data_IF_270936096182
#
_entry.id   IF_270936096182
#
_cell.length_a   1.000
_cell.length_b   1.000
_cell.length_c   1.000
_cell.angle_alpha   90.00
_cell.angle_beta   90.00
_cell.angle_gamma   90.00
#
_symmetry.space_group_name_H-M   'P 1'
#
loop_
_entity.id
_entity.type
_entity.pdbx_description
1 polymer ?
#
# COMPACT_ATOMS: atom_id res chain seq x y z
N UNK A 1 0.28 -2.94 42.63
CA UNK A 1 -0.79 -1.98 41.69
C UNK A 1 -1.18 -2.27 40.32
N UNK A 2 -2.12 -3.12 40.18
CA UNK A 2 -2.07 -4.41 39.00
C UNK A 2 -3.46 -3.63 38.17
N UNK A 3 -3.20 -2.77 37.07
CA UNK A 3 -4.10 -2.21 36.44
C UNK A 3 -4.74 -3.22 35.72
N UNK A 4 -6.20 -3.45 35.98
CA UNK A 4 -7.22 -4.00 35.25
C UNK A 4 -7.56 -3.63 34.04
N UNK A 5 -7.20 -4.49 32.75
CA UNK A 5 -7.43 -4.03 31.44
C UNK A 5 -8.80 -4.43 31.26
N UNK A 6 -9.45 -3.50 31.17
CA UNK A 6 -11.26 -3.80 31.15
C UNK A 6 -11.33 -4.56 29.58
N UNK A 7 -11.47 -5.67 29.26
CA UNK A 7 -11.89 -6.77 28.44
C UNK A 7 -13.26 -6.05 27.90
N UNK A 8 -13.87 -5.46 27.02
CA UNK A 8 -15.24 -4.73 26.56
C UNK A 8 -15.50 -6.14 25.60
N UNK A 9 -16.15 -7.43 26.28
CA UNK A 9 -16.92 -8.03 25.49
C UNK A 9 -17.74 -7.69 24.83
N UNK A 10 -17.95 -7.91 22.99
CA UNK A 10 -18.65 -7.35 21.96
C UNK A 10 -19.54 -8.84 21.36
N UNK A 11 -20.60 -8.67 21.99
CA UNK A 11 -21.39 -9.80 21.60
C UNK A 11 -22.04 -9.49 19.87
N UNK A 12 -21.65 -9.98 19.17
CA UNK A 12 -21.92 -9.55 17.83
C UNK A 12 -23.53 -8.67 17.47
N UNK A 13 -23.23 -7.48 16.59
CA UNK A 13 -24.02 -6.19 17.08
C UNK A 13 -23.69 -5.11 15.88
N UNK A 14 -24.41 -4.30 15.41
CA UNK A 14 -24.74 -3.23 14.99
C UNK A 14 -22.99 -2.65 14.58
N UNK A 15 -22.60 -2.40 13.33
CA UNK A 15 -21.25 -1.72 13.26
C UNK A 15 -21.21 -0.07 14.50
N UNK A 16 -19.88 0.30 15.01
CA UNK A 16 -19.96 1.22 16.10
C UNK A 16 -20.39 2.77 14.82
N UNK A 17 -21.23 3.04 15.92
CA UNK A 17 -21.66 4.50 15.31
C UNK A 17 -20.38 5.46 14.52
N UNK A 18 -20.49 6.30 13.56
CA UNK A 18 -19.35 7.22 13.20
C UNK A 18 -19.37 8.36 14.73
N UNK A 19 -18.28 8.81 14.63
CA UNK A 19 -17.96 9.94 15.84
C UNK A 19 -16.59 10.64 15.01
N UNK A 20 -17.09 12.49 15.32
CA UNK A 20 -16.00 12.95 14.33
C UNK A 20 -14.70 12.83 14.98
N UNK A 21 -14.54 12.49 16.25
CA UNK A 21 -12.94 12.61 17.00
C UNK A 21 -12.25 11.13 16.09
N UNK A 22 -12.90 10.28 14.87
CA UNK A 22 -12.63 9.57 14.33
C UNK A 22 -11.90 10.05 12.78
N UNK A 23 -12.00 11.24 12.42
CA UNK A 23 -11.35 12.18 11.70
C UNK A 23 -9.52 12.58 12.40
N UNK A 24 -9.61 12.84 13.42
CA UNK A 24 -8.47 13.10 14.03
C UNK A 24 -7.63 11.81 14.52
N UNK A 25 -8.37 10.51 14.88
CA UNK A 25 -8.05 9.16 15.37
C UNK A 25 -6.93 8.93 14.02
N UNK A 26 -7.82 9.12 12.82
CA UNK A 26 -6.89 8.33 11.49
C UNK A 26 -6.15 9.29 11.32
N UNK A 27 -5.92 10.68 10.88
CA UNK A 27 -4.96 11.08 10.63
C UNK A 27 -3.73 10.95 12.10
N UNK A 28 -3.66 11.18 13.43
CA UNK A 28 -3.32 10.07 14.61
C UNK A 28 -2.48 9.08 13.97
N UNK A 29 -3.25 8.13 13.63
CA UNK A 29 -2.60 7.00 13.40
C UNK A 29 -1.71 6.42 12.20
N UNK A 30 -1.65 7.38 11.14
CA UNK A 30 -0.92 7.47 9.90
C UNK A 30 0.28 8.48 10.26
N UNK A 31 0.22 9.42 10.75
CA UNK A 31 1.05 10.55 10.99
C UNK A 31 2.54 10.05 12.34
N UNK A 32 3.03 9.15 11.62
CA UNK A 32 4.02 8.50 12.95
C UNK A 32 5.67 8.42 12.07
N UNK A 33 6.46 8.91 12.79
CA UNK A 33 7.86 9.06 12.15
C UNK A 33 8.30 7.95 11.42
N UNK A 34 8.72 8.01 10.00
CA UNK A 34 9.23 7.27 9.39
C UNK A 34 10.63 6.27 10.28
N UNK A 35 11.50 6.41 11.14
CA UNK A 35 12.32 5.35 11.59
C UNK A 35 11.98 5.77 13.32
N UNK A 36 12.76 4.88 13.53
CA UNK A 36 13.44 4.81 15.05
C UNK A 36 14.61 3.86 15.23
N UNK A 37 15.46 4.28 16.32
CA UNK A 37 16.79 3.68 16.54
C UNK A 37 16.16 3.08 17.06
N UNK A 38 17.12 1.90 17.21
CA UNK A 38 17.56 0.64 18.04
C UNK A 38 18.77 0.39 18.21
N UNK A 39 18.73 -0.54 19.43
CA UNK A 39 20.24 -0.77 20.04
C UNK A 39 20.63 -2.09 19.33
N UNK A 40 21.54 -2.55 18.69
CA UNK A 40 21.63 -4.13 18.00
C UNK A 40 23.09 -4.32 18.52
N UNK A 41 23.18 -5.40 19.03
CA UNK A 41 24.68 -5.93 19.78
C UNK A 41 25.27 -6.77 18.55
N UNK A 42 26.55 -6.52 17.93
CA UNK A 42 27.53 -7.20 17.57
C UNK A 42 28.20 -8.21 17.58
N UNK A 43 28.73 -9.04 17.57
CA UNK A 43 29.48 -10.23 18.18
C UNK A 43 30.02 -10.34 16.63
N UNK A 44 31.45 -10.32 17.20
CA UNK A 44 32.91 -10.36 16.40
C UNK A 44 33.50 -11.47 16.26
N UNK A 45 34.12 -12.32 15.65
CA UNK A 45 35.32 -13.55 15.48
C UNK A 45 36.07 -13.61 16.87
N UNK A 46 36.28 -12.62 17.06
CA UNK A 46 37.51 -12.55 18.49
C UNK A 46 36.96 -12.75 19.99
N UNK A 47 35.38 -12.67 19.77
CA UNK A 47 34.47 -12.81 20.85
C UNK A 47 34.19 -11.25 21.58
N UNK A 48 34.80 -10.08 20.98
CA UNK A 48 34.15 -9.36 21.36
C UNK A 48 32.87 -8.72 21.18
N UNK A 49 31.52 -7.98 21.99
CA UNK A 49 30.76 -7.52 21.58
C UNK A 49 30.54 -5.56 21.52
N UNK A 50 29.85 -5.45 20.75
CA UNK A 50 29.90 -3.93 20.59
C UNK A 50 28.21 -3.89 20.34
N UNK A 51 27.79 -2.81 21.12
CA UNK A 51 26.64 -2.22 20.97
C UNK A 51 26.71 -1.08 19.61
N UNK A 52 25.72 -1.12 19.01
CA UNK A 52 25.54 0.11 18.03
C UNK A 52 24.62 0.27 17.91
N UNK A 53 23.99 1.63 17.90
CA UNK A 53 22.40 2.35 17.84
C UNK A 53 22.49 2.49 15.99
N UNK A 54 21.47 1.43 15.39
CA UNK A 54 20.82 1.80 13.84
C UNK A 54 20.00 2.42 14.10
N UNK A 55 19.49 3.17 12.76
CA UNK A 55 18.15 3.73 12.32
C UNK A 55 17.74 2.33 11.59
N UNK A 56 16.32 2.09 12.32
CA UNK A 56 15.21 1.50 11.32
C UNK A 56 14.06 1.28 11.00
N UNK A 57 13.61 1.15 10.05
CA UNK A 57 12.17 1.39 9.68
C UNK A 57 10.96 1.18 10.33
N UNK A 58 10.12 2.68 10.51
CA UNK A 58 8.71 1.84 11.11
C UNK A 58 7.60 1.17 10.38
N UNK A 59 7.02 0.32 11.22
CA UNK A 59 6.01 -0.66 10.19
C UNK A 59 5.16 0.65 9.53
N UNK A 60 4.64 0.07 8.19
CA UNK A 60 3.99 1.03 6.99
C UNK A 60 2.45 1.15 8.01
N UNK A 61 1.79 2.21 8.52
CA UNK A 61 0.35 1.89 9.29
C UNK A 61 -0.31 1.89 7.77
N UNK A 62 -1.61 1.08 8.13
CA UNK A 62 -2.44 0.33 7.30
C UNK A 62 -4.08 0.75 7.63
N UNK A 63 -5.18 1.08 6.79
CA UNK A 63 -6.44 1.33 6.98
C UNK A 63 -6.70 0.04 7.32
N UNK A 64 -6.90 -1.08 7.38
CA UNK A 64 -6.83 -2.53 8.18
C UNK A 64 -6.09 -2.15 9.69
N UNK A 65 -5.04 -1.76 9.76
CA UNK A 65 -4.72 -2.03 11.15
C UNK A 65 -5.71 -0.79 11.86
N UNK A 66 -5.91 0.66 11.43
CA UNK A 66 -6.92 1.53 11.81
C UNK A 66 -8.14 1.30 12.26
N UNK A 67 -8.53 0.06 11.23
CA UNK A 67 -9.94 -0.27 11.73
C UNK A 67 -9.88 -1.23 13.19
N UNK A 68 -8.95 -1.99 13.17
CA UNK A 68 -8.42 -2.91 14.25
C UNK A 68 -8.28 -2.08 15.44
N UNK A 69 -7.73 -1.27 15.66
CA UNK A 69 -7.49 -0.25 17.02
C UNK A 69 -9.06 0.47 17.01
N UNK A 70 -10.10 0.65 16.42
CA UNK A 70 -11.24 1.39 16.95
C UNK A 70 -12.11 0.32 16.53
N UNK A 71 -11.99 -1.25 16.74
CA UNK A 71 -12.75 -2.53 16.45
C UNK A 71 -14.13 -1.88 15.17
N UNK A 72 -13.48 -1.83 14.09
CA UNK A 72 -14.39 -2.00 12.90
C UNK A 72 -14.04 -2.34 11.67
N UNK A 73 -15.05 -2.75 10.96
CA UNK A 73 -14.72 -3.17 9.48
C UNK A 73 -14.22 -2.68 8.48
N UNK A 74 -13.73 -2.71 7.72
CA UNK A 74 -13.29 -2.13 6.75
C UNK A 74 -14.33 -1.84 5.69
N UNK A 75 -14.94 -2.39 5.45
CA UNK A 75 -16.73 -1.84 4.57
C UNK A 75 -17.17 -0.68 5.37
N UNK A 76 -17.42 -0.54 6.96
CA UNK A 76 -18.02 0.76 7.57
C UNK A 76 -16.97 1.80 7.80
N UNK A 77 -15.65 1.54 7.29
CA UNK A 77 -14.62 2.79 7.24
C UNK A 77 -14.79 3.36 5.97
N UNK A 78 -15.08 2.41 4.67
CA UNK A 78 -15.53 2.69 3.51
C UNK A 78 -16.75 3.78 3.53
N UNK A 79 -18.35 3.22 4.64
CA UNK A 79 -19.41 3.81 4.20
C UNK A 79 -19.28 5.21 5.27
N UNK A 80 -18.35 5.33 5.43
CA UNK A 80 -17.97 7.01 6.53
C UNK A 80 -17.26 7.73 5.56
N UNK A 81 -15.92 7.13 4.41
CA UNK A 81 -16.24 7.89 3.69
C UNK A 81 -16.94 8.15 2.83
N UNK A 82 -17.67 7.78 2.27
CA UNK A 82 -18.57 8.20 1.39
C UNK A 82 -19.55 9.51 2.03
N UNK A 83 -20.75 9.37 3.68
CA UNK A 83 -20.88 9.87 4.18
C UNK A 83 -20.78 11.08 4.86
N UNK A 84 -19.19 10.79 5.46
CA UNK A 84 -18.97 12.46 5.99
C UNK A 84 -17.70 12.86 5.32
N UNK A 85 -17.94 14.25 4.51
CA UNK A 85 -17.00 14.43 3.83
C UNK A 85 -15.58 14.92 4.77
N UNK A 86 -15.67 15.13 6.11
CA UNK A 86 -14.43 15.80 6.67
C UNK A 86 -13.97 14.85 6.92
N UNK A 87 -14.51 13.36 7.03
CA UNK A 87 -13.82 12.62 7.17
C UNK A 87 -13.44 11.31 6.05
N UNK A 88 -13.50 11.98 5.24
CA UNK A 88 -13.16 11.65 3.69
C UNK A 88 -11.96 12.24 2.99
N UNK A 89 -11.93 13.61 4.11
CA UNK A 89 -10.78 14.39 3.75
C UNK A 89 -10.01 14.19 4.58
N UNK A 90 -10.11 13.53 5.80
CA UNK A 90 -8.99 13.13 7.16
C UNK A 90 -8.47 11.17 6.50
N UNK A 91 -8.99 10.67 6.03
CA UNK A 91 -8.90 9.38 4.93
C UNK A 91 -7.86 9.77 4.49
N UNK A 92 -8.06 11.08 3.45
CA UNK A 92 -7.02 11.15 2.20
C UNK A 92 -5.46 11.93 2.64
N UNK A 93 -5.57 12.58 3.66
CA UNK A 93 -4.65 13.09 4.49
C UNK A 93 -3.73 11.85 5.10
N UNK A 94 -4.44 10.80 5.91
CA UNK A 94 -4.23 9.40 6.18
C UNK A 94 -3.02 8.37 4.81
N UNK A 95 -3.59 8.90 3.85
CA UNK A 95 -3.61 8.14 2.25
C UNK A 95 -1.93 8.83 2.37
N UNK A 96 -1.91 10.53 1.62
CA UNK A 96 -0.52 10.93 1.67
C UNK A 96 0.26 10.88 2.77
N UNK A 97 0.11 10.70 4.23
CA UNK A 97 1.16 10.19 5.18
C UNK A 97 1.29 8.90 4.93
N UNK A 98 0.71 7.64 4.68
CA UNK A 98 1.23 6.75 4.69
C UNK A 98 2.30 6.30 3.22
N UNK A 99 1.94 7.39 1.82
CA UNK A 99 2.69 7.40 0.77
C UNK A 99 3.69 7.90 1.28
N UNK A 100 3.90 9.52 1.59
CA UNK A 100 5.38 9.85 2.41
C UNK A 100 6.25 9.39 3.34
N UNK A 101 5.68 8.24 4.68
CA UNK A 101 6.21 7.62 5.06
C UNK A 101 6.89 6.30 4.07
N UNK A 102 6.05 5.74 3.73
CA UNK A 102 6.73 4.71 2.17
C UNK A 102 7.91 5.18 1.83
N UNK A 103 7.68 6.31 0.76
CA UNK A 103 8.98 7.00 0.21
C UNK A 103 9.81 7.27 0.96
N UNK A 104 10.11 7.95 2.34
CA UNK A 104 11.18 7.92 2.71
C UNK A 104 11.62 7.12 2.95
N UNK A 105 11.08 6.00 3.61
CA UNK A 105 11.76 4.91 4.15
C UNK A 105 12.37 3.92 2.80
N UNK A 106 11.72 3.83 1.54
CA UNK A 106 12.51 3.14 0.69
C UNK A 106 13.29 4.10 -0.01
N UNK A 107 13.35 5.78 -0.02
CA UNK A 107 14.78 6.13 -0.54
C UNK A 107 15.99 5.53 0.32
N UNK A 108 15.70 5.27 1.66
CA UNK A 108 16.59 5.36 2.45
C UNK A 108 16.91 4.01 1.93
N UNK A 109 16.83 3.16 1.50
CA UNK A 109 16.70 1.45 1.31
C UNK A 109 16.66 1.12 2.51
N UNK A 110 15.91 1.38 3.66
CA UNK A 110 15.51 0.65 4.94
C UNK A 110 13.78 -0.16 4.75
N UNK A 111 13.33 -0.17 3.28
CA UNK A 111 12.25 -1.10 2.86
C UNK A 111 13.04 -1.87 2.27
N UNK A 112 12.10 -3.30 1.98
CA UNK A 112 12.33 -4.37 0.83
C UNK A 112 12.53 -4.00 -0.58
N UNK A 113 13.59 -3.97 -1.49
CA UNK A 113 12.92 -2.88 -2.82
C UNK A 113 11.43 -3.90 -3.26
N UNK A 114 11.55 -4.93 -3.54
CA UNK A 114 10.22 -5.63 -4.06
C UNK A 114 9.05 -5.48 -3.29
N UNK A 115 8.79 -5.01 -1.70
CA UNK A 115 8.36 -4.55 -1.00
C UNK A 115 7.55 -3.26 -1.69
N UNK A 116 8.91 -2.64 -1.78
CA UNK A 116 8.66 -0.69 -2.63
C UNK A 116 7.85 -0.81 -3.65
N UNK A 117 8.37 -1.87 -4.81
CA UNK A 117 7.87 -1.54 -6.00
C UNK A 117 5.79 -1.94 -6.11
N UNK A 118 6.29 -2.82 -5.27
CA UNK A 118 4.73 -3.69 -4.92
C UNK A 118 3.53 -2.85 -4.56
N UNK A 119 3.83 -2.19 -3.34
CA UNK A 119 3.42 -1.13 -2.60
C UNK A 119 2.60 0.11 -3.32
N UNK A 120 3.86 0.47 -4.15
CA UNK A 120 4.42 1.69 -5.50
C UNK A 120 2.74 1.51 -6.23
N UNK A 121 2.79 0.16 -6.50
CA UNK A 121 1.83 -0.21 -7.61
C UNK A 121 0.58 -0.26 -7.29
N UNK A 122 0.60 -1.88 -6.24
CA UNK A 122 -0.80 -1.86 -5.71
C UNK A 122 -1.75 -0.84 -4.84
N UNK A 123 -0.97 0.13 -3.86
CA UNK A 123 -1.40 1.04 -2.84
C UNK A 123 -1.54 2.34 -3.21
N UNK A 124 -0.60 2.86 -3.96
CA UNK A 124 -0.66 4.59 -4.42
C UNK A 124 -0.92 4.44 -6.09
N UNK A 125 -1.14 3.41 -6.40
CA UNK A 125 -1.42 3.63 -8.26
C UNK A 125 -0.02 4.16 -9.00
N UNK A 126 0.66 3.91 -8.55
CA UNK A 126 2.01 4.59 -9.32
C UNK A 126 2.11 3.33 -10.46
N UNK A 127 3.30 3.43 -11.43
CA UNK A 127 2.85 2.74 -12.79
C UNK A 127 4.26 2.69 -13.13
N UNK A 128 4.81 1.99 -13.67
CA UNK A 128 6.29 1.85 -14.82
C UNK A 128 5.81 2.82 -15.99
N UNK A 129 6.13 3.33 -16.53
CA UNK A 129 6.66 3.77 -17.89
C UNK A 129 7.18 3.03 -18.76
N UNK A 130 6.61 2.63 -19.93
CA UNK A 130 7.24 1.61 -20.97
C UNK A 130 7.22 2.47 -21.99
N UNK A 131 8.16 2.43 -22.91
CA UNK A 131 8.21 3.12 -24.48
C UNK A 131 8.21 1.70 -25.27
N UNK A 132 7.88 1.73 -26.07
CA UNK A 132 7.92 0.48 -27.03
C UNK A 132 7.87 1.20 -28.27
N UNK A 133 9.27 0.78 -29.05
CA UNK A 133 9.72 0.88 -30.26
C UNK A 133 8.86 -0.42 -31.09
N UNK A 134 7.94 -0.57 -31.74
CA UNK A 134 7.43 -1.53 -32.79
C UNK A 134 7.79 -1.19 -34.49
N UNK A 135 9.00 -1.56 -34.51
CA UNK A 135 9.87 -1.83 -35.59
C UNK A 135 10.36 -2.86 -35.82
N UNK A 136 10.23 -3.57 -36.99
CA UNK A 136 11.73 -4.70 -36.73
C UNK A 136 12.50 -3.85 -38.06
N UNK A 137 13.45 -4.28 -37.29
CA UNK A 137 14.79 -3.86 -37.91
C UNK A 137 14.49 -2.35 -38.61
N UNK A 138 14.12 -1.65 -38.14
CA UNK A 138 13.83 -0.44 -38.03
C UNK A 138 13.08 -0.08 -39.29
N UNK A 139 12.34 -1.22 -39.92
CA UNK A 139 11.38 -0.71 -40.83
C UNK A 139 9.99 -1.16 -40.22
N UNK A 140 8.89 -0.08 -40.65
CA UNK A 140 7.59 -0.66 -40.18
C UNK A 140 7.19 -1.88 -40.57
N UNK A 141 6.51 -2.46 -39.04
CA UNK A 141 6.10 -4.08 -39.15
C UNK A 141 4.60 -4.06 -40.28
N UNK A 142 4.66 -4.20 -41.73
CA UNK A 142 3.63 -4.63 -42.69
C UNK A 142 3.31 -5.65 -42.67
N UNK A 143 1.99 -6.04 -42.57
CA UNK A 143 1.65 -7.73 -43.12
C UNK A 143 1.68 -7.79 -44.82
N UNK A 144 1.89 -9.13 -44.52
CA UNK A 144 2.36 -9.64 -46.62
C UNK A 144 0.88 -9.26 -46.71
N UNK A 145 0.50 -9.76 -48.31
CA UNK A 145 -0.60 -9.88 -48.66
C UNK A 145 -1.37 -10.90 -48.26
N UNK A 146 -0.18 -12.16 -48.11
CA UNK A 146 -0.47 -13.46 -47.62
C UNK A 146 -1.16 -13.68 -46.28
N UNK A 147 -0.66 -13.22 -45.27
CA UNK A 147 -1.37 -12.50 -44.34
C UNK A 147 -2.47 -12.06 -44.02
N UNK A 148 -2.49 -11.25 -44.73
CA UNK A 148 -3.78 -10.22 -44.72
C UNK A 148 -5.20 -10.99 -45.39
N UNK A 149 -4.63 -12.00 -46.46
CA UNK A 149 -5.96 -12.54 -46.60
C UNK A 149 -5.93 -13.95 -46.08
N UNK A 150 -4.91 -14.54 -45.25
CA UNK A 150 -5.30 -15.43 -44.19
C UNK A 150 -5.87 -14.93 -42.95
N UNK A 151 -6.22 -13.95 -42.83
CA UNK A 151 -6.92 -13.21 -41.63
C UNK A 151 -8.35 -12.88 -42.05
N UNK A 152 -8.21 -12.45 -43.12
CA UNK A 152 -9.79 -12.22 -44.09
C UNK A 152 -10.57 -13.91 -43.82
N UNK A 153 -9.68 -14.68 -45.11
CA UNK A 153 -10.43 -15.74 -44.42
C UNK A 153 -10.84 -16.74 -43.04
N UNK A 154 -10.28 -16.66 -42.19
CA UNK A 154 -10.23 -17.20 -40.54
C UNK A 154 -11.70 -15.91 -40.33
N UNK A 155 -11.56 -14.84 -40.48
CA UNK A 155 -12.86 -14.09 -40.01
C UNK A 155 -14.48 -14.84 -41.03
N UNK A 156 -13.85 -14.67 -42.27
CA UNK A 156 -15.35 -15.06 -42.97
C UNK A 156 -15.50 -16.29 -42.50
N UNK A 157 -14.57 -17.69 -41.65
CA UNK A 157 -15.04 -19.20 -41.13
C UNK A 157 -15.81 -18.79 -40.16
N UNK A 158 -15.50 -17.77 -39.53
CA UNK A 158 -15.72 -17.45 -37.56
C UNK A 158 -17.37 -16.99 -38.05
N UNK A 159 -17.32 -16.28 -38.87
CA UNK A 159 -19.03 -15.48 -39.45
C UNK A 159 -19.86 -16.55 -39.71
N UNK A 160 -19.56 -17.62 -40.46
CA UNK A 160 -20.36 -18.51 -41.00
C UNK A 160 -20.66 -19.64 -40.14
N UNK A 161 -20.45 -19.39 -38.56
CA UNK A 161 -21.21 -20.25 -37.59
C UNK A 161 -21.73 -19.58 -37.02
#
# INVERSE_FOLDING_TARGET
MAVKKQINDNKGGRPTKYKEDYCDDIIKYFDIEPTRTITERFFYKNGDEKEKEIEVANELPTIEGFCRTIKINKSTLHEWVKAHKEFSNAYNVAKDLQVDLWLKNSLKGLYNPTFSIFAGKNMFGWRDKQEFDHTSKGHQITYSDEQINAIIDRYNRSRKK
#
